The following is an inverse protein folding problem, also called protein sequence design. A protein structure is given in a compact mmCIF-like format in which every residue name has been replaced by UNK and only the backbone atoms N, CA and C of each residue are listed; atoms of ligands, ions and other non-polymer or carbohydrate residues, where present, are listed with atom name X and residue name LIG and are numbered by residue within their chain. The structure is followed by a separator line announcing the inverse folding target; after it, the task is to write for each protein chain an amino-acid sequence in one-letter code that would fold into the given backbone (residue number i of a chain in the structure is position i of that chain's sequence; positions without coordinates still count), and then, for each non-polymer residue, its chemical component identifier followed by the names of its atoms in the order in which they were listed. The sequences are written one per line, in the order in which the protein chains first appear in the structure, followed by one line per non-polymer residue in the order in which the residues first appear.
data_IF_586754536077
#
_entry.id   IF_586754536077
#
_cell.length_a   1.000
_cell.length_b   1.000
_cell.length_c   1.000
_cell.angle_alpha   90.00
_cell.angle_beta   90.00
_cell.angle_gamma   90.00
#
_symmetry.space_group_name_H-M   'P 1'
#
loop_
_entity.id
_entity.type
_entity.pdbx_description
1 polymer ?
#
# COMPACT_ATOMS: atom_id res chain seq x y z
N UNK A 1 -26.81 -17.05 -11.30
CA UNK A 1 -25.90 -16.10 -11.58
C UNK A 1 -24.29 -17.18 -11.06
N UNK A 2 -23.39 -17.33 -11.90
CA UNK A 2 -22.10 -17.70 -11.74
C UNK A 2 -21.48 -16.76 -10.41
N UNK A 3 -20.84 -17.85 -9.92
CA UNK A 3 -20.11 -17.25 -8.38
C UNK A 3 -19.12 -15.71 -8.79
N UNK A 4 -18.47 -16.48 -10.19
CA UNK A 4 -17.82 -14.97 -10.58
C UNK A 4 -18.35 -13.65 -10.97
N UNK A 5 -19.82 -13.62 -11.48
CA UNK A 5 -20.35 -12.63 -11.55
C UNK A 5 -21.05 -11.80 -10.39
N UNK A 6 -21.25 -13.02 -8.95
CA UNK A 6 -21.46 -12.30 -8.20
C UNK A 6 -20.50 -11.24 -7.19
N UNK A 7 -19.41 -12.02 -7.55
CA UNK A 7 -17.65 -11.31 -6.88
C UNK A 7 -17.66 -9.75 -7.96
N UNK A 8 -18.08 -9.92 -9.40
CA UNK A 8 -17.22 -8.81 -10.17
C UNK A 8 -18.77 -7.71 -9.54
N UNK A 9 -19.88 -8.09 -8.81
CA UNK A 9 -21.20 -6.96 -9.07
C UNK A 9 -20.62 -6.62 -7.84
N UNK A 10 -20.23 -7.43 -6.58
CA UNK A 10 -19.73 -6.65 -5.46
C UNK A 10 -18.70 -5.55 -5.17
N UNK A 11 -17.56 -6.45 -6.33
CA UNK A 11 -16.09 -5.31 -6.65
C UNK A 11 -16.96 -3.97 -7.16
N UNK A 12 -17.86 -4.06 -8.39
CA UNK A 12 -18.38 -2.91 -8.82
C UNK A 12 -19.14 -1.83 -8.23
N UNK A 13 -19.93 -2.40 -7.28
CA UNK A 13 -20.34 -1.70 -6.11
C UNK A 13 -19.54 -0.88 -5.32
N UNK A 14 -18.68 -1.85 -4.56
CA UNK A 14 -17.17 -1.31 -3.74
C UNK A 14 -16.47 -0.17 -4.43
N UNK A 15 -16.30 -0.32 -5.80
CA UNK A 15 -15.89 0.92 -6.70
C UNK A 15 -16.72 2.22 -6.50
N UNK A 16 -17.39 1.62 -7.48
CA UNK A 16 -18.60 2.87 -7.28
C UNK A 16 -18.84 3.69 -6.15
N UNK A 17 -18.99 3.43 -5.30
CA UNK A 17 -18.91 3.43 -3.60
C UNK A 17 -17.63 5.02 -3.17
N UNK A 18 -16.53 4.49 -3.54
CA UNK A 18 -15.31 4.99 -3.49
C UNK A 18 -15.61 6.46 -4.43
N UNK A 19 -15.42 6.24 -5.49
CA UNK A 19 -15.76 7.33 -6.36
C UNK A 19 -17.05 8.15 -6.15
N UNK A 20 -18.08 7.51 -5.38
CA UNK A 20 -19.31 8.13 -5.75
C UNK A 20 -20.27 8.57 -6.83
N UNK A 21 -19.59 7.19 -7.45
CA UNK A 21 -20.71 6.77 -8.81
C UNK A 21 -21.54 5.97 -8.87
N UNK A 22 -22.47 5.95 -7.71
CA UNK A 22 -23.45 5.13 -7.47
C UNK A 22 -24.80 4.92 -8.72
N UNK A 23 -24.51 5.61 -9.55
CA UNK A 23 -25.65 4.91 -10.50
C UNK A 23 -25.50 3.62 -11.24
N UNK A 24 -26.80 3.16 -12.08
CA UNK A 24 -26.65 1.83 -12.66
C UNK A 24 -25.82 1.63 -13.95
N UNK A 25 -25.56 2.90 -14.48
CA UNK A 25 -24.67 3.21 -15.60
C UNK A 25 -23.27 2.41 -15.06
N UNK A 26 -22.95 4.07 -14.56
CA UNK A 26 -21.99 3.93 -13.88
C UNK A 26 -20.98 1.74 -13.42
N UNK A 27 -21.89 1.49 -12.45
CA UNK A 27 -22.30 0.55 -11.80
C UNK A 27 -21.87 -0.99 -12.92
N UNK A 28 -22.79 -0.92 -13.83
CA UNK A 28 -22.66 -1.49 -14.73
C UNK A 28 -21.43 -2.03 -15.47
N UNK A 29 -21.13 -0.50 -16.26
CA UNK A 29 -19.74 0.22 -17.12
C UNK A 29 -18.36 -0.94 -15.93
N UNK A 30 -18.40 -0.63 -14.93
CA UNK A 30 -17.56 -1.21 -14.12
C UNK A 30 -17.71 -2.61 -14.26
N UNK A 31 -18.51 -3.18 -13.75
CA UNK A 31 -18.65 -4.38 -13.85
C UNK A 31 -18.97 -5.74 -14.81
N UNK A 32 -19.01 -4.62 -16.41
CA UNK A 32 -18.64 -5.49 -17.17
C UNK A 32 -17.30 -5.27 -18.05
N UNK A 33 -16.87 -4.19 -17.41
CA UNK A 33 -15.48 -4.46 -18.09
C UNK A 33 -14.45 -4.87 -16.70
N UNK A 34 -14.78 -4.93 -15.70
CA UNK A 34 -13.50 -5.62 -15.09
C UNK A 34 -13.12 -6.88 -14.76
N UNK A 35 -11.81 -6.69 -14.85
CA UNK A 35 -11.00 -8.40 -14.62
C UNK A 35 -10.77 -8.75 -13.58
N UNK A 36 -10.96 -10.42 -12.80
CA UNK A 36 -10.41 -9.81 -11.45
C UNK A 36 -8.98 -11.72 -11.77
N UNK A 37 -8.15 -11.13 -10.78
CA UNK A 37 -7.03 -12.04 -10.76
C UNK A 37 -6.30 -12.50 -9.23
N UNK A 38 -5.99 -13.46 -8.80
CA UNK A 38 -5.23 -13.87 -7.42
C UNK A 38 -3.88 -13.52 -7.69
N UNK A 39 -3.57 -13.14 -6.68
CA UNK A 39 -1.44 -13.12 -7.10
C UNK A 39 -1.44 -13.96 -5.55
N UNK A 40 -0.22 -14.81 -5.49
CA UNK A 40 0.46 -15.06 -4.26
C UNK A 40 1.32 -14.34 -3.67
N UNK A 41 1.89 -14.46 -2.91
CA UNK A 41 2.73 -13.89 -1.47
C UNK A 41 3.69 -13.74 -2.59
N UNK A 42 4.57 -12.35 -3.26
CA UNK A 42 5.71 -12.07 -3.88
C UNK A 42 5.33 -12.28 -4.83
N UNK A 43 4.59 -12.87 -5.33
CA UNK A 43 3.91 -12.00 -6.50
C UNK A 43 3.96 -10.85 -7.64
N UNK A 44 4.78 -10.47 -9.14
CA UNK A 44 4.45 -9.40 -9.51
C UNK A 44 2.63 -9.01 -10.04
N UNK A 45 2.81 -7.75 -9.55
CA UNK A 45 1.45 -7.18 -10.11
C UNK A 45 1.16 -6.66 -11.34
N UNK A 46 2.04 -5.46 -11.38
CA UNK A 46 2.87 -4.97 -12.95
C UNK A 46 4.24 -4.41 -12.24
N UNK A 47 5.28 -3.92 -12.99
CA UNK A 47 6.83 -4.13 -13.32
C UNK A 47 6.69 -2.26 -13.67
N UNK A 48 7.90 -2.16 -13.46
CA UNK A 48 8.15 -0.72 -13.49
C UNK A 48 9.13 -0.71 -15.01
N UNK A 49 8.62 0.67 -15.11
CA UNK A 49 8.35 0.57 -16.78
C UNK A 49 8.03 -0.20 -18.12
N UNK A 50 7.05 -0.51 -17.64
CA UNK A 50 5.58 -1.29 -18.39
C UNK A 50 4.92 0.04 -18.43
N UNK A 51 4.43 0.49 -19.53
CA UNK A 51 3.18 0.37 -19.76
C UNK A 51 1.84 0.95 -19.34
N UNK A 52 1.14 1.61 -18.58
CA UNK A 52 0.10 0.73 -17.83
C UNK A 52 -0.83 0.51 -19.03
N UNK A 53 -2.02 -0.49 -18.86
CA UNK A 53 -2.74 -0.90 -19.65
C UNK A 53 -4.76 -0.77 -18.27
N UNK A 54 -4.16 -0.78 -17.52
CA UNK A 54 -5.13 -0.78 -16.24
C UNK A 54 -4.79 -0.31 -15.06
N UNK A 55 -6.10 0.39 -14.57
CA UNK A 55 -6.16 0.79 -13.48
C UNK A 55 -6.69 -0.80 -12.24
N UNK A 56 -5.59 -0.63 -11.45
CA UNK A 56 -5.84 -1.82 -10.69
C UNK A 56 -6.26 -1.14 -9.02
N UNK A 57 -7.36 -2.03 -8.21
CA UNK A 57 -7.89 -2.10 -7.22
C UNK A 57 -7.60 -3.61 -6.51
N UNK A 58 -7.40 -3.15 -5.34
CA UNK A 58 -6.87 -4.16 -4.50
C UNK A 58 -8.15 -4.79 -3.97
N UNK A 59 -8.64 -5.76 -3.40
CA UNK A 59 -9.83 -5.85 -3.31
C UNK A 59 -9.97 -6.96 -1.88
N UNK A 60 -8.45 -7.73 -1.73
CA UNK A 60 -8.35 -8.28 -0.74
C UNK A 60 -6.97 -8.10 -0.81
N UNK A 61 -6.40 -8.35 0.99
CA UNK A 61 -4.42 -8.30 1.09
C UNK A 61 -3.92 -7.56 1.19
N UNK A 62 -2.64 -7.82 1.22
CA UNK A 62 -1.64 -6.59 0.87
C UNK A 62 -0.74 -6.40 -0.20
N UNK A 63 -0.35 -5.46 -0.87
CA UNK A 63 0.53 -5.19 -1.91
C UNK A 63 1.53 -3.74 -1.43
N UNK A 64 3.03 -4.36 -1.95
CA UNK A 64 3.83 -3.02 -1.83
C UNK A 64 4.66 -2.52 -2.83
N UNK A 65 4.58 -1.42 -3.14
CA UNK A 65 5.04 -0.80 -4.07
C UNK A 65 6.64 -0.52 -3.57
N UNK A 66 7.28 -0.95 -4.80
CA UNK A 66 8.65 -0.79 -4.82
C UNK A 66 9.25 -0.21 -5.74
N UNK A 67 10.48 0.19 -5.79
CA UNK A 67 11.45 1.01 -6.53
C UNK A 67 12.54 0.55 -6.57
N UNK A 68 12.86 0.03 -7.92
CA UNK A 68 14.81 -0.76 -8.12
C UNK A 68 15.32 0.45 -7.93
N UNK A 69 16.43 0.03 -6.96
CA UNK A 69 17.24 0.94 -7.20
C UNK A 69 18.99 0.25 -7.67
N UNK A 70 20.22 0.88 -7.43
CA UNK A 70 21.01 0.20 -8.20
C UNK A 70 21.77 -0.59 -7.36
N UNK A 71 22.35 -1.64 -8.09
CA UNK A 71 23.39 -3.09 -7.42
C UNK A 71 21.78 -3.81 -7.09
N UNK A 72 20.60 -4.19 -7.77
CA UNK A 72 19.87 -5.38 -7.33
C UNK A 72 19.07 -5.18 -5.93
N UNK A 73 19.09 -3.90 -5.44
CA UNK A 73 18.04 -3.63 -3.97
C UNK A 73 16.93 -3.31 -4.38
N UNK A 74 16.11 -3.31 -3.73
CA UNK A 74 14.32 -2.81 -3.87
C UNK A 74 14.43 -1.66 -2.44
N UNK A 75 13.62 -0.71 -3.18
CA UNK A 75 13.25 0.19 -1.39
C UNK A 75 11.57 0.30 -2.17
N UNK A 76 11.05 -0.20 -0.82
CA UNK A 76 9.60 -0.14 -0.25
C UNK A 76 9.23 1.68 -0.56
N UNK A 77 8.70 1.91 -1.05
CA UNK A 77 7.70 3.15 -1.43
C UNK A 77 6.84 3.64 -0.55
N UNK A 78 5.90 2.31 -0.58
CA UNK A 78 5.08 2.56 0.01
C UNK A 78 4.01 1.13 0.42
N UNK A 79 3.20 0.66 1.35
CA UNK A 79 2.24 -0.39 1.42
C UNK A 79 1.04 0.08 0.74
N UNK A 80 0.29 -0.97 0.35
CA UNK A 80 -1.44 -0.55 -0.66
C UNK A 80 -2.44 -1.57 0.58
N UNK A 81 -2.88 -1.01 1.10
CA UNK A 81 -4.21 -2.00 1.81
C UNK A 81 -5.13 -2.29 0.83
N UNK A 82 -5.83 -3.32 1.33
CA UNK A 82 -7.52 -3.43 0.72
C UNK A 82 -8.13 -2.43 0.25
N UNK A 83 -9.14 -2.38 -0.45
CA UNK A 83 -9.64 -1.25 -0.76
C UNK A 83 -9.55 -0.17 -1.08
N UNK A 84 -8.14 0.14 -1.94
CA UNK A 84 -6.97 0.87 -2.51
C UNK A 84 -6.68 0.78 -3.94
N UNK A 85 -6.59 2.15 -4.76
CA UNK A 85 -6.50 1.90 -6.02
C UNK A 85 -4.84 1.63 -6.35
N UNK A 86 -4.06 1.28 -7.17
CA UNK A 86 -3.05 0.94 -7.89
C UNK A 86 -2.38 1.45 -9.05
N UNK A 87 -1.29 1.99 -9.59
CA UNK A 87 -1.03 2.33 -11.17
C UNK A 87 -1.84 3.58 -11.59
N UNK A 88 -2.76 4.19 -11.02
CA UNK A 88 -3.31 5.31 -11.71
C UNK A 88 -2.17 6.40 -11.96
N UNK A 89 -1.26 6.40 -11.14
CA UNK A 89 -0.44 7.87 -10.98
C UNK A 89 0.34 7.91 -12.73
N UNK A 90 0.89 6.72 -13.08
CA UNK A 90 1.13 6.42 -14.72
C UNK A 90 0.26 6.92 -15.58
N UNK A 91 -1.24 6.42 -15.24
CA UNK A 91 -2.04 6.93 -16.53
C UNK A 91 -1.98 8.26 -16.46
N UNK A 92 -2.16 9.21 -15.22
CA UNK A 92 -2.60 10.23 -15.01
C UNK A 92 -1.42 11.24 -15.72
N UNK A 93 -0.18 10.97 -15.19
CA UNK A 93 1.08 11.35 -15.72
C UNK A 93 1.38 11.31 -17.24
N UNK A 94 0.57 10.40 -18.26
CA UNK A 94 0.94 9.73 -19.31
C UNK A 94 2.85 8.93 -19.29
N UNK A 95 2.88 8.70 -18.85
CA UNK A 95 4.09 7.53 -18.39
C UNK A 95 4.33 6.01 -18.03
N UNK A 96 4.98 5.56 -18.44
CA UNK A 96 5.19 3.93 -18.03
C UNK A 96 5.06 4.21 -16.50
N UNK A 97 5.12 3.26 -15.77
CA UNK A 97 4.99 2.87 -14.46
C UNK A 97 6.51 3.29 -13.89
N UNK A 98 6.58 4.07 -13.06
CA UNK A 98 8.34 4.20 -12.07
C UNK A 98 8.10 3.47 -10.89
N UNK A 99 7.43 2.57 -10.90
CA UNK A 99 7.60 1.33 -9.54
C UNK A 99 7.69 0.35 -10.19
N UNK A 100 7.12 -0.98 -9.45
CA UNK A 100 6.69 -2.07 -9.24
C UNK A 100 5.59 -2.60 -8.24
N UNK A 101 4.45 -3.11 -8.70
CA UNK A 101 3.56 -3.74 -7.34
C UNK A 101 3.60 -5.14 -7.20
N UNK A 102 4.02 -5.53 -5.98
CA UNK A 102 4.24 -7.31 -5.58
C UNK A 102 3.41 -7.29 -4.08
N UNK A 103 2.66 -8.24 -4.29
CA UNK A 103 1.58 -9.04 -3.58
C UNK A 103 2.28 -9.13 -2.29
N UNK A 104 1.74 -8.29 -0.91
CA UNK A 104 2.94 -8.65 0.42
C UNK A 104 2.32 -10.06 1.14
N UNK A 105 0.81 -10.56 0.67
CA UNK A 105 0.40 -11.60 1.27
C UNK A 105 -0.35 -12.42 0.10
N UNK A 106 -1.06 -13.32 -0.01
CA UNK A 106 -2.27 -13.21 -0.96
C UNK A 106 -3.13 -12.47 -0.82
N UNK A 107 -3.21 -12.37 -2.27
CA UNK A 107 -4.13 -11.10 -2.78
C UNK A 107 -5.29 -10.97 -3.83
N UNK A 108 -6.31 -10.06 -4.22
CA UNK A 108 -6.88 -10.52 -4.73
C UNK A 108 -6.78 -8.96 -5.47
N UNK A 109 -6.72 -8.83 -6.48
CA UNK A 109 -6.83 -7.77 -7.61
C UNK A 109 -7.72 -7.57 -8.84
N UNK A 110 -8.93 -6.05 -8.44
CA UNK A 110 -9.32 -6.07 -10.01
C UNK A 110 -8.50 -5.39 -10.54
N UNK A 111 -8.81 -5.67 -12.10
CA UNK A 111 -8.30 -4.50 -12.97
C UNK A 111 -9.34 -3.77 -13.97
N UNK A 112 -9.26 -2.67 -14.45
CA UNK A 112 -10.29 -2.32 -15.18
C UNK A 112 -9.58 -0.90 -16.47
N UNK A 113 -9.46 -1.33 -17.65
CA UNK A 113 -8.94 -0.84 -18.47
C UNK A 113 -9.16 0.20 -18.45
N UNK A 114 -8.23 0.75 -19.01
CA UNK A 114 -8.09 2.14 -19.08
C UNK A 114 -8.62 2.89 -20.24
N UNK A 115 -9.08 2.22 -21.05
CA UNK A 115 -10.39 3.06 -22.40
C UNK A 115 -11.94 3.18 -21.36
N UNK A 116 -11.60 2.46 -20.21
CA UNK A 116 -13.33 2.32 -19.57
C UNK A 116 -13.34 3.39 -18.56
N UNK A 117 -11.64 3.76 -18.23
CA UNK A 117 -11.61 4.41 -17.15
C UNK A 117 -11.52 6.01 -17.65
N UNK A 118 -11.38 6.31 -19.26
CA UNK A 118 -11.63 7.47 -19.45
C UNK A 118 -12.71 7.92 -19.83
N UNK A 119 -13.57 6.84 -19.95
CA UNK A 119 -15.01 6.69 -20.42
C UNK A 119 -15.91 7.51 -18.94
N UNK A 120 -15.40 6.61 -17.88
CA UNK A 120 -15.93 6.91 -16.70
C UNK A 120 -15.33 7.96 -15.77
N UNK A 121 -14.57 8.75 -16.19
CA UNK A 121 -13.94 10.24 -15.91
C UNK A 121 -15.21 10.89 -16.54
N UNK A 122 -15.08 11.03 -17.97
CA UNK A 122 -15.93 12.44 -18.44
C UNK A 122 -17.27 12.04 -18.20
N UNK A 123 -17.69 10.85 -17.85
CA UNK A 123 -19.43 10.52 -17.02
C UNK A 123 -19.42 11.28 -15.92
N UNK A 124 -18.62 11.26 -14.84
CA UNK A 124 -18.66 11.58 -13.86
C UNK A 124 -16.99 12.00 -13.25
N UNK A 125 -17.14 13.63 -12.81
CA UNK A 125 -16.31 14.36 -12.30
C UNK A 125 -15.75 13.93 -10.71
N UNK A 126 -16.69 13.52 -10.44
CA UNK A 126 -16.31 12.46 -9.03
C UNK A 126 -15.05 12.12 -8.69
N UNK A 127 -14.85 11.41 -9.63
CA UNK A 127 -13.91 10.20 -10.25
C UNK A 127 -12.56 10.82 -10.49
N UNK A 128 -12.54 11.63 -11.03
CA UNK A 128 -11.23 12.99 -11.15
C UNK A 128 -10.90 13.23 -9.65
N UNK A 129 -11.94 13.86 -8.75
CA UNK A 129 -11.66 14.71 -7.58
C UNK A 129 -11.11 13.35 -6.68
N UNK A 130 -11.44 12.04 -7.04
CA UNK A 130 -11.22 11.29 -6.23
C UNK A 130 -9.79 11.25 -6.46
N UNK A 131 -9.20 10.50 -7.57
CA UNK A 131 -7.85 10.84 -7.67
C UNK A 131 -7.11 11.94 -7.42
N UNK A 132 -7.10 13.12 -8.16
CA UNK A 132 -6.77 14.09 -7.53
C UNK A 132 -6.47 14.29 -6.01
N UNK A 133 -7.69 13.85 -5.24
CA UNK A 133 -7.40 13.77 -3.08
C UNK A 133 -6.50 12.80 -3.31
N UNK A 134 -6.21 11.52 -3.99
CA UNK A 134 -5.46 10.46 -3.75
C UNK A 134 -4.14 11.04 -3.88
N UNK A 135 -3.83 11.80 -5.41
CA UNK A 135 -2.23 12.00 -5.54
C UNK A 135 -1.90 12.81 -4.68
N UNK A 136 -2.75 14.27 -4.67
CA UNK A 136 -2.38 15.12 -3.28
C UNK A 136 -2.00 14.62 -1.86
N UNK A 137 -2.93 13.62 -1.34
CA UNK A 137 -2.64 12.94 -0.34
C UNK A 137 -1.04 12.26 -0.47
N UNK A 138 -1.10 11.49 -1.21
CA UNK A 138 0.22 10.59 -1.90
C UNK A 138 1.79 11.79 -2.01
N UNK A 139 1.51 12.82 -2.12
CA UNK A 139 2.37 14.03 -2.49
C UNK A 139 2.57 14.27 -0.90
N UNK A 140 1.77 14.62 -0.67
CA UNK A 140 2.21 15.33 1.51
C UNK A 140 2.27 14.12 2.43
N UNK A 141 2.27 12.66 2.45
CA UNK A 141 2.95 11.63 2.07
C UNK A 141 4.26 11.57 2.26
N UNK A 142 4.61 11.56 0.74
CA UNK A 142 5.82 11.53 0.23
C UNK A 142 7.40 12.81 0.62
N UNK A 143 6.36 13.95 1.13
CA UNK A 143 7.08 14.84 1.66
C UNK A 143 7.62 14.86 3.06
N UNK A 144 6.94 14.08 3.69
CA UNK A 144 6.87 14.21 5.65
C UNK A 144 7.90 12.85 5.79
N UNK A 145 8.04 11.66 4.37
CA UNK A 145 8.81 10.99 4.52
C UNK A 145 9.77 11.00 3.73
N UNK A 146 9.85 11.76 3.00
CA UNK A 146 11.37 12.64 2.60
C UNK A 146 12.27 13.15 3.76
N UNK A 147 11.32 14.37 4.51
CA UNK A 147 11.87 14.78 5.88
C UNK A 147 12.60 13.71 6.46
N UNK A 148 11.83 12.70 6.62
CA UNK A 148 11.90 11.86 8.05
C UNK A 148 13.33 10.50 7.63
N UNK A 149 13.55 10.52 5.74
CA UNK A 149 14.88 9.65 5.61
C UNK A 149 15.94 10.42 5.62
N UNK A 150 16.00 11.58 5.80
CA UNK A 150 16.92 12.67 5.57
C UNK A 150 17.54 13.23 6.89
N UNK A 151 16.75 13.18 7.79
CA UNK A 151 16.69 14.44 9.21
C UNK A 151 17.07 12.87 10.44
N UNK A 152 16.03 11.65 10.02
CA UNK A 152 16.12 11.34 11.09
C UNK A 152 17.49 9.99 11.50
N UNK A 153 18.16 9.27 12.51
CA UNK A 153 18.75 8.12 12.54
C UNK A 153 18.15 7.33 12.59
N UNK A 154 19.02 6.11 12.21
CA UNK A 154 17.97 4.32 12.13
C UNK A 154 17.03 4.12 13.26
N UNK A 155 17.41 4.81 14.67
CA UNK A 155 16.45 4.56 15.57
C UNK A 155 14.27 5.07 15.14
N UNK A 156 14.96 6.45 14.88
CA UNK A 156 13.82 7.19 14.86
C UNK A 156 13.29 6.68 13.80
N UNK A 157 13.86 6.58 12.41
CA UNK A 157 12.99 6.23 11.50
C UNK A 157 12.26 4.38 11.54
N UNK A 158 13.17 3.53 12.28
CA UNK A 158 12.12 2.51 12.71
C UNK A 158 10.82 2.42 13.60
N UNK A 159 11.52 3.56 14.53
CA UNK A 159 9.89 3.92 15.35
C UNK A 159 9.06 4.76 14.78
N UNK A 160 9.44 5.23 13.51
CA UNK A 160 8.37 5.81 12.91
C UNK A 160 7.56 4.52 11.90
N UNK A 161 7.96 4.15 11.33
CA UNK A 161 7.80 3.19 10.44
C UNK A 161 6.93 2.30 11.07
N UNK A 162 7.52 1.35 12.40
CA UNK A 162 6.42 0.90 13.32
C UNK A 162 4.75 1.47 14.07
N UNK A 163 5.19 2.92 14.24
CA UNK A 163 3.60 3.75 14.07
C UNK A 163 3.25 4.17 13.23
N UNK A 164 3.75 3.88 11.97
CA UNK A 164 2.62 4.50 10.74
C UNK A 164 2.34 3.25 10.32
N UNK A 165 2.77 1.96 10.88
CA UNK A 165 1.84 0.98 10.02
C UNK A 165 1.00 0.52 11.38
N UNK A 166 1.01 1.11 12.36
CA UNK A 166 -0.13 0.95 13.94
C UNK A 166 -1.15 2.22 12.95
N UNK A 167 -0.61 2.64 12.74
CA UNK A 167 -1.82 3.70 12.19
C UNK A 167 -2.33 3.52 10.73
N UNK A 168 -1.97 2.99 9.81
CA UNK A 168 -2.45 2.28 8.88
C UNK A 168 -3.00 1.08 8.45
N UNK A 169 -2.84 -0.06 9.44
CA UNK A 169 -3.65 -1.63 9.30
C UNK A 169 -3.50 -1.50 10.59
N UNK A 170 -4.10 -1.21 11.33
CA UNK A 170 -4.24 -1.19 12.70
C UNK A 170 -3.17 -2.13 13.35
N UNK A 171 -4.28 -2.45 14.63
CA UNK A 171 -3.82 -3.67 15.98
C UNK A 171 -4.36 -4.94 15.58
N UNK A 172 -4.09 -5.77 16.37
CA UNK A 172 -4.88 -7.36 16.46
C UNK A 172 -6.44 -7.07 17.23
N UNK A 173 -6.75 -8.53 17.33
CA UNK A 173 -7.90 -8.09 18.58
C UNK A 173 -6.91 -7.95 20.00
N UNK A 174 -5.86 -8.78 20.30
CA UNK A 174 -5.01 -8.19 21.43
C UNK A 174 -4.92 -7.00 21.78
N UNK A 175 -4.81 -6.04 21.21
CA UNK A 175 -5.16 -4.51 21.65
C UNK A 175 -3.01 -3.86 21.03
N UNK A 176 -2.75 -4.93 20.89
CA UNK A 176 -1.12 -4.45 20.80
C UNK A 176 -0.37 -5.09 19.57
N UNK A 177 -0.43 -6.50 18.80
CA UNK A 177 0.09 -6.69 17.88
C UNK A 177 -0.70 -6.09 16.71
N UNK A 178 0.72 -5.85 15.52
CA UNK A 178 0.61 -4.84 14.63
C UNK A 178 -0.55 -5.99 13.56
N UNK A 179 -1.68 -5.35 12.86
CA UNK A 179 -2.16 -6.13 12.21
C UNK A 179 -1.70 -6.78 10.98
N UNK A 180 -0.38 -6.60 10.41
CA UNK A 180 0.64 -6.47 9.52
C UNK A 180 1.41 -7.61 9.46
N UNK A 181 1.86 -8.24 9.11
CA UNK A 181 3.29 -9.17 9.14
C UNK A 181 4.08 -8.69 7.96
N UNK A 182 5.06 -8.35 8.64
CA UNK A 182 6.25 -7.83 7.51
C UNK A 182 7.55 -9.09 7.98
N UNK A 183 8.33 -9.25 6.95
CA UNK A 183 9.86 -10.20 7.13
C UNK A 183 10.71 -8.91 7.63
N UNK A 184 12.42 -8.99 8.03
CA UNK A 184 13.30 -8.42 8.30
C UNK A 184 13.46 -7.61 6.62
N UNK A 185 13.44 -7.96 6.08
CA UNK A 185 13.98 -7.05 4.72
C UNK A 185 13.11 -5.91 4.45
N UNK A 186 11.79 -6.27 4.54
CA UNK A 186 10.93 -5.75 4.16
C UNK A 186 10.56 -4.42 5.20
N UNK A 187 10.94 -4.77 6.52
CA UNK A 187 10.59 -3.46 7.57
C UNK A 187 11.92 -2.61 7.24
N UNK A 188 13.10 -3.31 6.86
CA UNK A 188 14.67 -2.70 6.54
C UNK A 188 14.46 -1.69 5.24
N UNK A 189 13.79 -2.45 4.52
CA UNK A 189 13.88 -1.52 3.19
C UNK A 189 12.34 -0.19 3.34
N UNK A 190 11.04 -0.72 4.30
CA UNK A 190 10.51 0.37 4.66
C UNK A 190 10.66 1.61 5.23
N UNK A 191 12.05 1.06 6.45
CA UNK A 191 12.17 1.96 7.07
C UNK A 191 13.92 2.57 6.39
N UNK A 192 13.99 2.86 5.13
CA UNK A 192 15.73 2.56 4.26
C UNK A 192 17.06 2.35 5.44
N UNK A 193 16.72 1.35 5.69
CA UNK A 193 18.05 1.08 6.30
C UNK A 193 18.46 -1.08 5.68
N UNK A 194 19.50 -1.21 6.00
CA UNK A 194 19.92 -2.22 6.41
C UNK A 194 19.22 -3.77 6.65
N UNK A 195 19.37 -4.89 6.45
CA UNK A 195 18.49 -5.72 6.91
C UNK A 195 19.14 -6.16 8.68
N UNK A 196 20.25 -6.24 8.26
CA UNK A 196 21.28 -5.92 9.60
C UNK A 196 20.95 -4.93 10.81
N UNK A 197 21.06 -3.51 10.36
CA UNK A 197 20.29 -2.68 11.16
C UNK A 197 19.15 -3.18 11.59
N UNK A 198 18.31 -3.17 10.74
CA UNK A 198 16.23 -3.23 10.93
C UNK A 198 16.02 -4.75 12.38
N UNK A 199 17.19 -5.89 12.09
CA UNK A 199 17.21 -6.59 13.33
C UNK A 199 17.76 -6.32 14.43
N UNK A 200 19.02 -6.02 14.27
CA UNK A 200 19.80 -4.80 15.74
C UNK A 200 18.98 -3.95 16.32
N UNK A 201 18.16 -2.83 15.66
CA UNK A 201 17.69 -2.02 16.60
C UNK A 201 16.02 -2.41 16.92
N UNK A 202 15.73 -3.52 16.35
CA UNK A 202 14.48 -4.17 16.76
C UNK A 202 14.76 -5.13 17.87
N UNK A 203 15.83 -5.56 18.20
CA UNK A 203 16.20 -6.36 19.40
C UNK A 203 16.30 -5.22 20.72
N UNK A 204 17.08 -4.28 20.25
CA UNK A 204 17.62 -2.57 21.01
C UNK A 204 15.92 -2.71 21.98
N UNK A 205 15.20 -2.43 20.93
CA UNK A 205 13.48 -1.96 21.07
C UNK A 205 13.28 -3.31 22.31
N UNK A 206 13.12 -4.19 21.80
CA UNK A 206 12.47 -5.49 22.38
C UNK A 206 13.24 -5.73 23.98
N UNK A 207 14.64 -5.16 24.01
CA UNK A 207 15.28 -5.39 25.24
C UNK A 207 15.21 -4.42 26.16
N UNK A 208 14.77 -2.66 25.74
CA UNK A 208 14.02 -1.94 26.13
C UNK A 208 12.94 -1.81 26.76
N UNK A 209 12.21 -3.24 26.25
CA UNK A 209 10.51 -3.13 26.76
C UNK A 209 9.42 -2.10 25.73
N UNK A 210 10.13 -1.76 24.93
CA UNK A 210 9.47 -0.91 23.86
C UNK A 210 8.46 -1.99 22.90
N UNK A 211 8.57 -3.10 22.22
CA UNK A 211 7.91 -4.15 21.74
C UNK A 211 8.54 -5.16 22.17
N UNK A 212 7.95 -6.07 21.43
CA UNK A 212 7.68 -8.14 21.65
C UNK A 212 7.89 -8.38 20.51
N UNK A 213 8.73 -9.47 19.91
CA UNK A 213 8.93 -9.97 18.95
C UNK A 213 8.34 -11.76 19.01
N UNK A 214 7.30 -11.67 18.25
CA UNK A 214 7.47 -13.33 18.17
C UNK A 214 6.87 -13.47 16.23
N UNK A 215 8.27 -14.00 16.09
CA UNK A 215 8.53 -14.35 14.99
C UNK A 215 8.42 -13.38 13.99
N UNK A 216 7.52 -13.05 12.95
CA UNK A 216 7.21 -11.97 12.29
C UNK A 216 6.52 -11.14 12.87
N UNK A 217 5.53 -11.12 13.97
CA UNK A 217 4.79 -10.31 14.24
C UNK A 217 5.75 -9.27 15.57
N UNK A 218 5.19 -8.26 15.38
CA UNK A 218 5.85 -7.32 16.52
C UNK A 218 4.48 -6.68 17.29
N UNK A 219 4.42 -6.73 18.84
CA UNK A 219 4.06 -6.77 19.67
C UNK A 219 4.01 -5.17 20.32
N UNK A 220 3.43 -4.30 19.92
CA UNK A 220 3.88 -2.51 21.26
C UNK A 220 3.61 -2.70 22.43
N UNK A 221 4.39 -2.25 23.01
CA UNK A 221 4.40 -2.54 24.62
C UNK A 221 4.49 -1.46 25.16
N UNK A 222 5.13 0.01 24.51
CA UNK A 222 5.63 1.35 24.71
C UNK A 222 5.43 2.27 23.88
N UNK A 223 4.21 2.64 23.47
CA UNK A 223 3.54 3.51 22.38
C UNK A 223 4.59 4.55 22.54
N UNK A 224 4.31 5.41 23.67
CA UNK A 224 3.91 6.71 24.30
C UNK A 224 6.25 6.89 23.75
N UNK A 225 6.66 6.16 24.45
CA UNK A 225 8.15 5.65 24.30
C UNK A 225 8.74 5.32 22.61
N UNK A 226 7.92 5.02 21.98
CA UNK A 226 8.59 5.09 20.50
C UNK A 226 8.24 6.50 19.54
N UNK A 227 6.98 7.27 20.09
CA UNK A 227 6.60 8.15 19.09
C UNK A 227 7.57 9.04 20.10
N UNK A 228 8.35 9.02 20.90
CA UNK A 228 9.62 10.33 21.58
C UNK A 228 10.88 9.94 20.89
N UNK A 229 10.94 8.56 20.27
CA UNK A 229 12.66 8.10 20.11
C UNK A 229 11.83 8.41 18.10
N UNK A 230 10.74 7.87 17.84
CA UNK A 230 10.51 8.98 16.00
C UNK A 230 10.38 10.33 16.09
N UNK A 231 10.29 11.12 17.46
CA UNK A 231 10.32 12.31 17.16
C UNK A 231 11.59 13.07 17.32
N UNK A 232 12.37 12.42 17.98
CA UNK A 232 14.21 12.67 18.69
C UNK A 232 15.30 12.38 17.81
N UNK A 233 14.52 11.83 16.62
CA UNK A 233 15.16 11.04 15.55
C UNK A 233 16.08 9.67 16.25
#
# INVERSE_FOLDING_TARGET
MPIETLLKKDIANSIAQIWHCTDAHCVNTIQNNLTVRSFKRNELIYQENETPTHILFLVSGMAKIIKECSMGRSQIVRIIKEQSFMGFRAFFAHECNTTSAVALEDSTVAALPLDTMVELIELNHGITNYFISELATTLGETDSRFVTLTQKHIRGRLAETIIALKANYGIENDGKTLNVIMNRYDLASLSNMSTSNAIRTLSSFATEGLIEISGKKIRILNEEELAKISRLG
#
